data_IF_019966712136
#
_entry.id   IF_019966712136
#
_cell.length_a   1.000
_cell.length_b   1.000
_cell.length_c   1.000
_cell.angle_alpha   90.00
_cell.angle_beta   90.00
_cell.angle_gamma   90.00
#
_symmetry.space_group_name_H-M   'P 1'
#
loop_
_entity.id
_entity.type
_entity.pdbx_description
1 polymer ?
#
# COMPACT_ATOMS: atom_id res chain seq x y z
N UNK A 1 -3.46 -11.24 16.41
CA UNK A 1 -3.74 -11.43 15.21
C UNK A 1 -3.92 -9.53 14.51
N UNK A 2 -4.42 -8.70 14.92
CA UNK A 2 -4.23 -7.10 15.00
C UNK A 2 -2.92 -6.58 15.13
N UNK A 3 -2.03 -7.20 15.71
CA UNK A 3 -0.86 -6.33 15.68
C UNK A 3 -0.24 -6.68 14.52
N UNK A 4 0.52 -7.75 14.06
CA UNK A 4 0.58 -8.23 12.97
C UNK A 4 0.66 -8.07 12.21
N UNK A 5 -1.11 -7.90 11.85
CA UNK A 5 -1.14 -7.38 10.17
C UNK A 5 -1.10 -5.44 9.94
N UNK A 6 -1.63 -5.02 11.38
CA UNK A 6 -0.86 -3.42 11.37
C UNK A 6 0.47 -3.41 11.34
N UNK A 7 1.58 -3.90 11.78
CA UNK A 7 2.57 -4.18 11.28
C UNK A 7 2.96 -4.58 9.93
N UNK A 8 2.53 -5.06 8.95
CA UNK A 8 2.63 -5.62 7.79
C UNK A 8 2.20 -4.59 7.11
N UNK A 9 1.06 -3.67 7.14
CA UNK A 9 0.63 -2.77 6.25
C UNK A 9 1.42 -1.28 6.68
N UNK A 10 1.89 -1.08 7.58
CA UNK A 10 2.72 -0.14 8.17
C UNK A 10 4.26 -0.30 7.06
N UNK A 11 4.89 -1.53 7.16
CA UNK A 11 6.28 -1.71 6.49
C UNK A 11 5.82 -1.08 4.89
N UNK A 12 4.55 -1.90 4.31
CA UNK A 12 4.14 -1.61 2.97
C UNK A 12 4.10 -0.05 2.52
N UNK A 13 3.46 0.71 3.55
CA UNK A 13 2.76 1.99 4.00
C UNK A 13 4.59 2.87 3.81
N UNK A 14 5.55 2.52 4.49
CA UNK A 14 6.92 3.04 4.79
C UNK A 14 7.44 2.52 3.69
N UNK A 15 7.35 1.39 2.73
CA UNK A 15 7.98 1.06 1.42
C UNK A 15 7.63 1.51 0.57
N UNK A 16 6.20 2.14 0.44
CA UNK A 16 5.70 2.66 -0.76
C UNK A 16 6.26 3.56 -1.77
N UNK A 17 6.67 3.18 -3.23
CA UNK A 17 7.32 4.00 -4.13
C UNK A 17 6.92 5.54 -4.12
N UNK A 18 8.20 6.56 -4.19
CA UNK A 18 7.74 8.12 -4.23
C UNK A 18 6.82 8.73 -5.15
N UNK A 19 6.35 8.11 -6.10
CA UNK A 19 5.60 8.37 -7.05
C UNK A 19 3.90 8.14 -6.77
N UNK A 20 4.11 6.93 -5.77
CA UNK A 20 2.64 6.23 -5.29
C UNK A 20 2.53 7.48 -3.74
N UNK A 21 2.89 8.11 -3.32
CA UNK A 21 3.22 9.02 -2.50
C UNK A 21 2.74 10.88 -3.59
N UNK A 22 3.20 10.99 -4.29
CA UNK A 22 3.19 11.75 -5.21
C UNK A 22 1.92 12.30 -5.32
N UNK A 23 1.54 10.86 -6.27
CA UNK A 23 0.17 10.61 -6.66
C UNK A 23 -1.41 10.52 -5.78
N UNK A 24 -0.95 10.28 -4.86
CA UNK A 24 -1.76 10.22 -3.63
C UNK A 24 -2.41 11.85 -3.14
N UNK A 25 -1.52 12.54 -3.08
CA UNK A 25 -1.60 13.84 -2.99
C UNK A 25 -2.21 15.11 -4.13
N UNK A 26 -2.43 14.19 -5.27
CA UNK A 26 -2.52 15.10 -6.30
C UNK A 26 -4.17 15.02 -6.29
N UNK A 27 -4.90 16.27 -6.93
CA UNK A 27 -6.02 16.66 -7.17
C UNK A 27 -6.81 16.45 -8.35
N UNK A 28 -5.32 15.21 -9.09
CA UNK A 28 -6.23 15.14 -10.12
C UNK A 28 -6.84 13.60 -9.43
N UNK A 29 -8.11 13.15 -9.84
CA UNK A 29 -8.76 12.09 -9.38
C UNK A 29 -8.29 10.97 -10.43
N UNK A 30 -7.95 10.95 -10.85
CA UNK A 30 -7.35 9.17 -11.87
C UNK A 30 -5.98 9.20 -11.12
N UNK A 31 -5.23 10.67 -10.80
CA UNK A 31 -3.80 9.93 -10.46
C UNK A 31 -3.82 9.54 -9.02
N UNK A 32 -4.64 9.83 -8.41
CA UNK A 32 -4.89 9.35 -6.97
C UNK A 32 -5.38 8.02 -6.70
N UNK A 33 -6.70 7.72 -7.89
CA UNK A 33 -7.46 6.32 -7.78
C UNK A 33 -5.93 5.28 -8.38
N UNK A 34 -5.16 5.79 -9.10
CA UNK A 34 -4.30 5.05 -9.58
C UNK A 34 -3.03 4.74 -8.42
N UNK A 35 -3.08 5.51 -7.53
CA UNK A 35 -1.54 5.32 -6.18
C UNK A 35 -2.82 4.53 -5.13
N UNK A 36 -3.84 4.35 -5.05
CA UNK A 36 -4.48 4.03 -4.45
C UNK A 36 -4.74 2.25 -4.67
N UNK A 37 -5.02 2.32 -6.10
CA UNK A 37 -5.21 0.67 -6.65
C UNK A 37 -3.49 0.19 -6.41
N UNK A 38 -2.71 1.01 -6.49
CA UNK A 38 -1.05 0.51 -6.79
C UNK A 38 -0.92 -0.04 -5.33
N UNK A 39 -1.03 0.77 -4.32
CA UNK A 39 -1.07 0.50 -3.00
C UNK A 39 -1.67 -0.15 -2.20
N UNK A 40 -3.23 -0.64 -2.49
CA UNK A 40 -3.84 -1.77 -2.32
C UNK A 40 -3.00 -3.25 -2.83
N UNK A 41 -2.72 -2.90 -3.84
CA UNK A 41 -2.15 -4.09 -4.42
C UNK A 41 -0.87 -4.57 -3.81
N UNK A 42 -0.02 -3.84 -3.36
CA UNK A 42 1.08 -4.07 -2.40
C UNK A 42 0.67 -4.33 -1.15
N UNK A 43 0.06 -4.15 -0.32
CA UNK A 43 -0.87 -4.97 0.59
C UNK A 43 -0.63 -5.68 0.78
N UNK A 44 -2.08 -6.21 -0.37
CA UNK A 44 -2.32 -7.67 -0.93
C UNK A 44 -1.40 -8.71 -0.45
N UNK A 45 -0.17 -8.26 -1.60
CA UNK A 45 0.87 -8.82 -1.74
C UNK A 45 1.55 -9.11 -0.61
N UNK A 46 1.65 -8.30 0.01
CA UNK A 46 2.48 -8.69 1.54
C UNK A 46 1.59 -9.24 2.67
N UNK A 47 0.26 -9.23 2.31
CA UNK A 47 -0.74 -10.27 3.44
C UNK A 47 -0.72 -11.46 2.69
N UNK A 48 -0.70 -11.51 1.14
CA UNK A 48 -1.01 -13.14 0.71
C UNK A 48 0.70 -13.88 1.27
N UNK A 49 1.66 -13.10 1.17
CA UNK A 49 3.32 -13.74 1.37
C UNK A 49 3.32 -13.72 2.91
N UNK A 50 2.97 -12.84 4.28
CA UNK A 50 2.50 -13.41 5.35
C UNK A 50 1.77 -14.67 5.52
N UNK A 51 0.82 -14.89 5.18
CA UNK A 51 0.10 -15.96 5.46
C UNK A 51 0.39 -17.32 4.31
N UNK A 52 1.51 -17.26 3.23
CA UNK A 52 1.98 -18.55 2.77
C UNK A 52 3.33 -19.09 3.46
N UNK A 53 3.66 -17.81 4.57
CA UNK A 53 5.23 -18.23 5.26
C UNK A 53 4.37 -19.10 7.11
#
# INVERSE_FOLDING_TARGET
MTRELTETVLRVVERAPQWVRRDLDSKDPVARIRAEESLAAMITNALERQSAA
#
